data_IF_438367887948
#
_entry.id   IF_438367887948
#
_cell.length_a   1.000
_cell.length_b   1.000
_cell.length_c   1.000
_cell.angle_alpha   90.00
_cell.angle_beta   90.00
_cell.angle_gamma   90.00
#
_symmetry.space_group_name_H-M   'P 1'
#
loop_
_entity.id
_entity.type
_entity.pdbx_description
1 polymer ?
#
# COMPACT_ATOMS: atom_id res chain seq x y z
N UNK A 1 4.65 -44.24 -44.63
CA UNK A 1 5.71 -43.05 -44.33
C UNK A 1 4.48 -41.68 -43.64
N UNK A 2 3.63 -41.94 -42.79
CA UNK A 2 2.34 -41.22 -41.85
C UNK A 2 2.68 -41.68 -40.54
N UNK A 3 3.31 -42.65 -39.83
CA UNK A 3 3.29 -42.81 -37.86
C UNK A 3 4.58 -41.61 -37.69
N UNK A 4 5.24 -41.04 -38.44
CA UNK A 4 6.69 -40.25 -38.41
C UNK A 4 6.10 -38.67 -38.08
N UNK A 5 4.56 -38.50 -38.80
CA UNK A 5 4.13 -37.28 -38.65
C UNK A 5 2.74 -37.13 -37.80
N UNK A 6 2.93 -38.37 -36.69
CA UNK A 6 1.47 -38.41 -35.82
C UNK A 6 2.27 -38.46 -34.93
N UNK A 7 3.66 -38.69 -34.85
CA UNK A 7 4.61 -38.43 -33.62
C UNK A 7 5.49 -36.79 -33.42
N UNK A 8 5.80 -36.23 -34.68
CA UNK A 8 5.54 -34.79 -34.46
C UNK A 8 4.40 -33.60 -34.30
N UNK A 9 3.44 -34.50 -35.00
CA UNK A 9 1.90 -34.10 -34.20
C UNK A 9 1.98 -34.03 -32.72
N UNK A 10 2.43 -34.82 -31.98
CA UNK A 10 2.16 -34.86 -30.62
C UNK A 10 3.05 -34.43 -29.69
N UNK A 11 4.54 -33.65 -30.25
CA UNK A 11 5.74 -32.78 -29.83
C UNK A 11 4.92 -31.14 -29.85
N UNK A 12 3.92 -30.91 -30.09
CA UNK A 12 3.82 -29.60 -30.16
C UNK A 12 2.60 -29.63 -28.88
N UNK A 13 2.09 -30.56 -28.49
CA UNK A 13 1.29 -30.80 -27.52
C UNK A 13 1.96 -30.19 -25.89
N UNK A 14 3.15 -30.86 -25.82
CA UNK A 14 3.63 -30.73 -24.14
C UNK A 14 4.22 -29.48 -24.18
N UNK A 15 5.02 -29.14 -25.42
CA UNK A 15 5.37 -27.75 -25.97
C UNK A 15 4.34 -26.47 -25.30
N UNK A 16 3.27 -26.83 -26.04
CA UNK A 16 2.25 -25.69 -25.89
C UNK A 16 1.52 -26.01 -24.39
N UNK A 17 1.74 -27.14 -23.78
CA UNK A 17 1.14 -26.99 -22.43
C UNK A 17 2.33 -26.42 -21.64
N UNK A 18 3.16 -26.08 -21.94
CA UNK A 18 4.26 -25.36 -21.48
C UNK A 18 4.39 -24.39 -21.15
N UNK A 19 4.16 -23.66 -22.45
CA UNK A 19 4.07 -22.38 -22.75
C UNK A 19 3.08 -21.96 -21.80
N UNK A 20 1.94 -22.71 -21.97
CA UNK A 20 0.67 -21.70 -20.90
C UNK A 20 0.91 -22.35 -19.23
N UNK A 21 1.43 -23.32 -19.41
CA UNK A 21 2.10 -22.97 -17.28
C UNK A 21 3.46 -21.56 -17.42
N UNK A 22 4.01 -21.71 -18.47
CA UNK A 22 5.08 -20.43 -18.15
C UNK A 22 4.33 -19.45 -18.18
N UNK A 23 3.42 -19.09 -19.09
CA UNK A 23 2.65 -17.74 -19.30
C UNK A 23 1.74 -17.68 -17.77
N UNK A 24 0.72 -18.31 -17.11
CA UNK A 24 0.11 -18.32 -16.11
C UNK A 24 1.01 -18.16 -15.06
N UNK A 25 2.32 -19.18 -14.48
CA UNK A 25 3.15 -18.84 -13.97
C UNK A 25 3.77 -17.30 -13.75
N UNK A 26 4.12 -16.61 -14.81
CA UNK A 26 4.54 -15.29 -15.07
C UNK A 26 3.46 -14.36 -14.86
N UNK A 27 2.16 -14.61 -15.46
CA UNK A 27 1.08 -13.47 -14.97
C UNK A 27 0.95 -13.41 -13.37
N UNK A 28 1.07 -14.67 -12.60
CA UNK A 28 0.51 -14.87 -11.10
C UNK A 28 1.86 -13.96 -10.63
N UNK A 29 3.30 -14.23 -10.90
CA UNK A 29 4.53 -13.61 -10.09
C UNK A 29 4.13 -12.18 -10.90
N UNK A 30 3.55 -11.66 -11.79
CA UNK A 30 3.37 -10.28 -11.94
C UNK A 30 2.66 -9.41 -11.21
N UNK A 31 1.86 -10.19 -10.78
CA UNK A 31 0.25 -9.76 -10.37
C UNK A 31 0.66 -9.68 -8.56
N UNK A 32 1.85 -10.36 -7.95
CA UNK A 32 2.48 -10.44 -6.64
C UNK A 32 3.19 -9.12 -6.15
N UNK A 33 3.52 -8.44 -7.66
CA UNK A 33 3.73 -6.83 -7.15
C UNK A 33 3.04 -5.74 -7.11
N UNK A 34 2.83 -5.09 -5.58
CA UNK A 34 1.81 -4.22 -5.14
C UNK A 34 2.90 -2.65 -5.56
N UNK A 35 2.78 -2.38 -6.55
CA UNK A 35 3.40 -0.68 -6.60
C UNK A 35 2.55 0.20 -5.59
N UNK A 36 3.32 1.30 -4.82
CA UNK A 36 2.55 1.91 -3.61
C UNK A 36 2.96 3.49 -4.79
N UNK A 37 1.48 4.17 -4.94
CA UNK A 37 1.98 5.31 -5.06
C UNK A 37 2.64 5.99 -4.00
N UNK A 38 3.43 7.14 -4.05
CA UNK A 38 3.88 8.38 -3.62
C UNK A 38 3.23 9.06 -2.75
N UNK A 39 1.72 9.11 -2.47
CA UNK A 39 0.67 9.52 -2.00
C UNK A 39 0.25 8.70 -1.17
N UNK A 40 0.53 7.03 -1.28
CA UNK A 40 0.44 6.29 -0.09
C UNK A 40 1.56 5.74 0.40
N UNK A 41 0.85 4.50 1.81
CA UNK A 41 1.98 3.77 2.31
C UNK A 41 1.77 2.83 2.24
N UNK A 42 2.69 1.62 1.96
CA UNK A 42 2.22 0.17 2.25
C UNK A 42 2.65 -0.53 3.66
N UNK A 43 2.07 -1.06 4.67
CA UNK A 43 2.21 -1.46 6.19
C UNK A 43 2.54 -3.08 5.58
N UNK A 44 3.25 -3.31 5.80
CA UNK A 44 3.71 -4.99 5.46
C UNK A 44 3.93 -5.56 6.89
N UNK A 45 2.23 -6.20 7.60
CA UNK A 45 2.01 -7.00 8.60
C UNK A 45 2.12 -8.51 8.36
N UNK A 46 2.65 -8.84 9.75
CA UNK A 46 2.79 -10.39 10.29
C UNK A 46 4.20 -11.02 10.10
N UNK A 47 5.43 -10.07 10.11
CA UNK A 47 6.76 -10.58 10.38
C UNK A 47 7.23 -10.12 11.38
N UNK A 48 8.68 -10.47 12.17
CA UNK A 48 9.48 -9.78 12.83
C UNK A 48 10.00 -8.58 12.19
N UNK A 49 9.73 -7.66 12.07
CA UNK A 49 10.47 -6.40 11.38
C UNK A 49 10.57 -5.20 12.62
N UNK A 50 12.22 -4.56 12.19
CA UNK A 50 12.52 -3.65 13.40
C UNK A 50 12.15 -2.45 12.67
N UNK A 51 11.75 -1.40 13.33
CA UNK A 51 11.21 -0.20 12.80
C UNK A 51 12.03 0.68 13.89
N UNK A 52 13.07 1.23 13.36
CA UNK A 52 13.94 2.00 14.66
C UNK A 52 14.29 1.05 15.81
N UNK A 53 14.21 1.39 16.96
CA UNK A 53 14.56 0.98 18.13
C UNK A 53 13.68 0.17 18.35
N UNK A 54 12.36 0.50 18.17
CA UNK A 54 11.37 -0.55 18.66
C UNK A 54 10.89 -1.64 18.19
N UNK A 55 10.71 -2.84 18.49
CA UNK A 55 10.25 -4.37 17.86
C UNK A 55 8.77 -3.89 17.49
N UNK A 56 8.49 -3.36 16.48
CA UNK A 56 7.52 -3.25 15.43
C UNK A 56 6.59 -5.21 14.94
N UNK A 57 5.54 -5.12 15.08
CA UNK A 57 5.38 -6.51 14.04
C UNK A 57 4.90 -5.81 12.70
N UNK A 58 5.56 -4.62 12.29
CA UNK A 58 4.84 -4.11 11.01
C UNK A 58 6.12 -3.83 10.11
N UNK A 59 6.37 -3.01 9.53
CA UNK A 59 6.53 -2.33 8.41
C UNK A 59 6.62 -1.18 7.41
N UNK A 60 6.57 0.10 7.67
CA UNK A 60 6.16 0.69 6.41
C UNK A 60 7.00 1.09 5.66
N UNK A 61 6.38 0.94 4.20
CA UNK A 61 7.32 1.43 2.98
C UNK A 61 6.51 2.56 2.12
N UNK A 62 7.34 3.74 1.92
CA UNK A 62 7.21 4.71 1.49
C UNK A 62 7.54 4.87 0.26
N UNK A 63 6.58 5.34 -1.04
CA UNK A 63 6.88 5.26 -2.49
C UNK A 63 7.63 3.80 -2.74
N UNK A 64 7.51 3.87 -4.19
CA UNK A 64 8.53 2.04 -4.80
C UNK A 64 7.32 1.09 -4.68
N UNK A 65 7.69 -0.01 -4.57
CA UNK A 65 6.73 -1.04 -4.93
C UNK A 65 7.36 -2.25 -3.68
N UNK A 66 6.16 -3.05 -3.29
CA UNK A 66 6.57 -4.19 -1.88
C UNK A 66 6.08 -5.35 -2.81
N UNK A 67 6.52 -6.63 -2.50
CA UNK A 67 6.15 -7.81 -2.81
C UNK A 67 5.31 -8.57 -1.49
N UNK A 68 4.72 -8.72 -2.11
CA UNK A 68 3.15 -9.18 -1.03
C UNK A 68 3.32 -10.74 -1.50
N UNK A 69 3.86 -11.13 -0.64
CA UNK A 69 3.72 -12.87 0.02
C UNK A 69 2.42 -13.32 0.43
N UNK A 70 1.30 -13.32 0.04
CA UNK A 70 -0.02 -13.53 0.39
C UNK A 70 0.36 -14.82 1.85
N UNK A 71 1.22 -15.62 2.00
CA UNK A 71 1.27 -16.56 2.82
C UNK A 71 1.78 -16.69 4.09
N UNK A 72 2.75 -15.33 4.19
CA UNK A 72 3.45 -15.11 5.23
C UNK A 72 3.45 -13.56 5.72
N UNK A 73 2.67 -12.35 4.90
CA UNK A 73 2.85 -11.22 4.88
C UNK A 73 1.24 -10.24 4.39
N UNK A 74 0.94 -9.76 5.65
CA UNK A 74 -0.37 -8.65 4.62
C UNK A 74 0.14 -7.49 4.55
N UNK A 75 -0.19 -6.98 3.26
CA UNK A 75 0.27 -5.85 2.80
C UNK A 75 -1.56 -5.19 2.85
N UNK A 76 -1.18 -4.14 4.17
CA UNK A 76 -1.99 -3.11 4.15
C UNK A 76 -2.05 -1.67 2.98
N UNK A 77 -2.49 -0.89 2.86
CA UNK A 77 -2.32 0.40 2.30
C UNK A 77 -2.99 1.14 3.25
N UNK A 78 -1.76 2.70 3.43
CA UNK A 78 -2.45 3.98 3.96
C UNK A 78 -2.38 4.67 3.17
N UNK A 79 -3.32 5.63 2.99
CA UNK A 79 -3.48 7.26 2.78
C UNK A 79 -3.01 7.89 3.33
N UNK A 80 -1.87 8.65 2.11
CA UNK A 80 -1.05 9.92 2.72
C UNK A 80 -1.61 11.29 2.20
N UNK A 81 -2.59 11.14 1.53
CA UNK A 81 -3.57 12.87 0.82
C UNK A 81 -3.53 13.44 2.21
N UNK A 82 -3.97 15.25 1.44
CA UNK A 82 -4.04 15.79 2.53
C UNK A 82 -5.78 15.64 3.25
N UNK A 83 -5.75 15.96 4.32
CA UNK A 83 -6.71 15.71 4.78
C UNK A 83 -7.48 17.34 5.32
N UNK A 84 -8.51 17.50 5.05
CA UNK A 84 -9.06 19.03 5.16
C UNK A 84 -9.59 19.20 6.38
N UNK A 85 -9.48 19.64 7.52
CA UNK A 85 -10.22 19.71 8.93
C UNK A 85 -11.15 20.99 9.03
N UNK A 86 -12.78 21.28 8.23
CA UNK A 86 -13.36 22.60 8.60
C UNK A 86 -13.02 22.91 9.94
N UNK A 87 -13.04 24.50 10.31
CA UNK A 87 -12.64 25.06 11.88
C UNK A 87 -13.95 26.04 11.50
N UNK A 88 -14.44 26.42 12.70
CA UNK A 88 -15.87 27.37 12.77
C UNK A 88 -15.51 27.21 14.29
N UNK A 89 -15.29 29.06 14.21
CA UNK A 89 -15.21 28.90 16.00
C UNK A 89 -16.20 30.27 15.80
N UNK A 90 -17.08 30.27 16.91
CA UNK A 90 -17.87 31.32 16.83
C UNK A 90 -17.49 32.04 18.82
N UNK A 91 -17.54 33.19 18.83
CA UNK A 91 -16.95 34.02 20.02
C UNK A 91 -15.37 33.90 20.04
N UNK A 92 -14.45 33.53 18.83
CA UNK A 92 -13.30 34.31 19.28
C UNK A 92 -12.67 35.30 19.75
N UNK A 93 -12.14 35.74 20.40
CA UNK A 93 -11.86 37.44 20.87
C UNK A 93 -10.45 37.22 19.83
N UNK A 94 -10.18 38.59 19.59
CA UNK A 94 -9.25 39.30 19.21
C UNK A 94 -8.25 39.90 20.20
N UNK A 95 -6.99 40.11 19.76
CA UNK A 95 -6.47 40.53 20.96
C UNK A 95 -6.66 41.77 21.52
N UNK A 96 -7.72 42.63 20.29
CA UNK A 96 -7.92 44.11 20.99
C UNK A 96 -9.51 43.69 21.57
N UNK A 97 -9.95 42.15 22.04
CA UNK A 97 -11.27 42.61 22.54
C UNK A 97 -12.35 42.24 21.68
N UNK A 98 -12.26 42.22 20.63
CA UNK A 98 -13.42 41.95 19.98
C UNK A 98 -14.31 40.55 19.41
N UNK A 99 -15.19 40.24 19.74
CA UNK A 99 -15.95 38.61 19.74
C UNK A 99 -15.82 38.68 18.05
N UNK A 100 -15.33 37.87 17.30
CA UNK A 100 -15.72 37.48 15.95
C UNK A 100 -15.61 35.80 15.66
N UNK A 101 -15.90 35.83 15.03
CA UNK A 101 -16.65 34.12 14.34
C UNK A 101 -15.45 34.36 13.23
N UNK A 102 -14.81 32.80 13.23
CA UNK A 102 -14.36 32.52 12.06
C UNK A 102 -14.29 31.67 11.65
N UNK A 103 -14.36 31.34 9.69
CA UNK A 103 -14.26 29.70 9.28
C UNK A 103 -13.15 29.47 8.43
N UNK A 104 -12.55 28.46 8.46
CA UNK A 104 -11.42 28.06 8.03
C UNK A 104 -11.21 26.78 8.11
N UNK A 105 -10.76 26.34 6.84
CA UNK A 105 -9.96 25.24 6.54
C UNK A 105 -8.58 25.07 6.64
N UNK A 106 -8.05 23.76 7.79
CA UNK A 106 -6.97 23.71 8.15
C UNK A 106 -6.51 22.25 7.33
N UNK A 107 -5.69 22.33 6.66
CA UNK A 107 -5.42 21.34 5.76
C UNK A 107 -4.10 20.61 6.55
N UNK A 108 -4.22 19.09 7.08
CA UNK A 108 -3.60 18.54 7.66
C UNK A 108 -3.03 17.28 6.79
N UNK A 109 -1.42 16.72 6.73
CA UNK A 109 -1.18 15.29 6.41
C UNK A 109 -0.45 15.02 7.38
N UNK A 110 -0.04 13.24 7.00
CA UNK A 110 0.30 12.55 7.77
C UNK A 110 1.68 12.39 7.46
N UNK A 111 3.15 13.10 8.13
CA UNK A 111 4.53 13.07 8.10
C UNK A 111 5.02 11.75 7.76
N UNK A 112 5.95 11.86 6.86
CA UNK A 112 6.80 10.53 6.17
C UNK A 112 8.19 10.33 7.09
N UNK A 113 7.93 10.41 8.66
CA UNK A 113 9.05 10.68 9.49
C UNK A 113 8.95 9.38 10.18
N UNK A 114 10.00 7.99 9.63
CA UNK A 114 9.73 6.95 10.43
C UNK A 114 9.55 6.74 11.87
N UNK A 115 9.82 7.57 13.02
CA UNK A 115 9.48 8.25 14.08
C UNK A 115 7.85 8.40 14.60
N UNK A 116 7.81 9.14 13.47
CA UNK A 116 6.35 9.09 13.93
C UNK A 116 4.94 8.86 12.86
N UNK A 117 5.21 8.24 11.74
CA UNK A 117 4.76 7.71 11.61
C UNK A 117 3.41 6.19 12.03
N UNK A 118 4.39 5.59 13.16
CA UNK A 118 3.62 4.93 13.76
C UNK A 118 2.18 4.57 14.31
N UNK A 119 2.08 6.42 15.10
CA UNK A 119 1.04 7.04 15.78
C UNK A 119 -0.39 6.67 14.50
N UNK A 120 -0.09 7.69 13.21
CA UNK A 120 -1.14 7.27 12.53
C UNK A 120 -1.33 6.03 12.17
N UNK A 121 -0.32 5.26 11.91
CA UNK A 121 -0.74 3.94 11.39
C UNK A 121 -1.78 3.20 12.29
N UNK A 122 -1.32 3.25 13.76
CA UNK A 122 -2.47 2.55 14.79
C UNK A 122 -3.75 3.66 14.82
N UNK A 123 -3.78 4.70 14.14
CA UNK A 123 -5.12 5.53 14.06
C UNK A 123 -5.87 5.21 12.85
N UNK A 124 -5.36 5.32 12.01
CA UNK A 124 -5.59 5.60 10.49
C UNK A 124 -5.44 4.14 9.50
N UNK A 125 -5.17 3.42 10.16
CA UNK A 125 -4.75 1.91 9.56
C UNK A 125 -5.98 1.04 9.26
N UNK A 126 -6.76 0.91 8.58
CA UNK A 126 -8.47 -0.19 8.42
C UNK A 126 -9.41 0.82 8.73
N UNK A 127 -9.01 2.34 8.59
CA UNK A 127 -10.25 3.19 8.89
C UNK A 127 -10.40 3.80 7.30
N UNK A 128 -11.66 3.15 6.56
CA UNK A 128 -11.93 3.38 5.13
C UNK A 128 -11.83 5.02 4.95
N UNK A 129 -11.50 6.26 4.32
CA UNK A 129 -10.93 7.27 3.71
C UNK A 129 -12.56 7.78 3.55
#
# INVERSE_FOLDING_TARGET
>A
MDFERLLQASDWIPALVAAVVMLTLFSMLVRLRRICPPNKVLILSGGKSRVGESRRGYRPIFGGAAFEIPWIRKVDVMSMNVLEVPISVRGAYSKGGIPLAVNAIANVKVSNDPKLIGNAIERFLGRDQ
#
